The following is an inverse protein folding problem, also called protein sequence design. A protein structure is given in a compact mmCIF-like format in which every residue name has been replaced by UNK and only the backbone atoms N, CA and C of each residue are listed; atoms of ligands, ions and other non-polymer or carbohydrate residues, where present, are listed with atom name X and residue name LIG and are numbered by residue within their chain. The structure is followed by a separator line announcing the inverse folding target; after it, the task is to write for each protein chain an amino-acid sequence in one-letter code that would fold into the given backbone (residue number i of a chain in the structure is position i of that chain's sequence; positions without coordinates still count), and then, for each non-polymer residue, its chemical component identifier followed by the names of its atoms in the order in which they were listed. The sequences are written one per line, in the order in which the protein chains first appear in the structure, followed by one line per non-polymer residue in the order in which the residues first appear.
data_IF_035227551264
#
_entry.id   IF_035227551264
#
_cell.length_a   1.000
_cell.length_b   1.000
_cell.length_c   1.000
_cell.angle_alpha   90.00
_cell.angle_beta   90.00
_cell.angle_gamma   90.00
#
_symmetry.space_group_name_H-M   'P 1'
#
loop_
_entity.id
_entity.type
_entity.pdbx_description
1 polymer ?
#
# COMPACT_ATOMS: atom_id res chain seq x y z
N UNK A 1 11.79 -14.05 -17.36
CA UNK A 1 11.88 -13.12 -16.48
C UNK A 1 12.82 -11.73 -16.97
N UNK A 2 11.93 -10.25 -16.89
CA UNK A 2 12.55 -9.36 -17.71
C UNK A 2 14.22 -9.14 -16.42
N UNK A 3 15.11 -8.81 -16.52
CA UNK A 3 16.20 -8.47 -16.09
C UNK A 3 15.92 -7.32 -15.79
N UNK A 4 15.90 -6.47 -14.69
CA UNK A 4 16.15 -5.56 -14.44
C UNK A 4 17.11 -4.63 -14.71
N UNK A 5 17.27 -3.44 -15.31
CA UNK A 5 18.27 -2.21 -15.20
C UNK A 5 19.08 -2.36 -14.31
N UNK A 6 20.19 -1.65 -14.73
CA UNK A 6 21.48 -1.21 -13.37
C UNK A 6 20.16 0.25 -12.06
N UNK A 7 19.96 1.03 -13.58
CA UNK A 7 19.02 2.59 -13.41
C UNK A 7 18.03 1.98 -12.33
N UNK A 8 17.35 1.16 -12.47
CA UNK A 8 15.92 0.55 -11.82
C UNK A 8 16.39 -0.47 -11.05
N UNK A 9 17.75 -1.03 -10.92
CA UNK A 9 18.15 -1.59 -9.50
C UNK A 9 18.01 -0.40 -8.37
N UNK A 10 19.09 0.77 -9.13
CA UNK A 10 19.62 1.39 -7.66
C UNK A 10 18.20 2.71 -7.65
N UNK A 11 17.40 2.40 -8.05
CA UNK A 11 16.41 3.67 -8.54
C UNK A 11 15.33 2.24 -7.16
N UNK A 12 15.28 1.28 -7.39
CA UNK A 12 14.78 0.00 -6.31
C UNK A 12 15.29 0.26 -4.89
N UNK A 13 16.82 0.15 -4.51
CA UNK A 13 16.98 0.18 -3.53
C UNK A 13 17.28 1.38 -2.63
N UNK A 14 17.38 2.97 -3.94
CA UNK A 14 16.76 4.15 -3.43
C UNK A 14 15.79 4.39 -2.27
N UNK A 15 14.20 3.80 -3.36
CA UNK A 15 13.54 3.61 -2.81
C UNK A 15 12.59 2.21 -2.16
N UNK A 16 13.59 1.36 -1.75
CA UNK A 16 13.07 0.04 -1.54
C UNK A 16 12.85 0.05 0.08
N UNK A 17 11.94 0.80 0.93
CA UNK A 17 11.65 0.90 1.35
C UNK A 17 11.17 -0.50 1.96
N UNK A 18 11.61 -0.65 3.63
CA UNK A 18 11.28 -1.69 4.23
C UNK A 18 9.63 -2.47 4.10
N UNK A 19 9.02 -0.89 4.47
CA UNK A 19 7.18 -1.09 4.60
C UNK A 19 7.08 -2.33 3.28
N UNK A 20 7.56 -1.57 1.77
CA UNK A 20 7.35 -2.25 0.34
C UNK A 20 7.42 -3.82 0.24
N UNK A 21 9.08 -3.77 1.00
CA UNK A 21 9.53 -5.32 1.20
C UNK A 21 8.75 -6.35 1.50
N UNK A 22 8.05 -5.58 2.62
CA UNK A 22 7.29 -6.49 3.19
C UNK A 22 6.03 -6.97 3.12
N UNK A 23 5.09 -5.98 2.31
CA UNK A 23 4.27 -5.95 1.78
C UNK A 23 4.59 -7.37 0.27
N UNK A 24 5.32 -6.89 0.11
CA UNK A 24 5.64 -7.71 -1.79
C UNK A 24 6.72 -8.79 -0.84
N UNK A 25 7.32 -9.37 0.41
CA UNK A 25 6.81 -10.59 0.79
C UNK A 25 5.56 -11.19 1.18
N UNK A 26 4.77 -10.91 2.20
CA UNK A 26 3.41 -10.74 2.22
C UNK A 26 2.59 -11.32 1.51
N UNK A 27 2.36 -10.58 0.36
CA UNK A 27 1.85 -11.00 -0.74
C UNK A 27 2.56 -12.31 -2.17
N UNK A 28 3.81 -12.65 -1.96
CA UNK A 28 4.45 -14.00 -2.48
C UNK A 28 4.22 -14.44 -1.51
N UNK A 29 4.15 -14.57 -0.32
CA UNK A 29 3.62 -15.81 0.50
C UNK A 29 2.41 -16.68 0.48
N UNK A 30 1.58 -15.77 0.55
CA UNK A 30 -0.05 -15.63 1.02
C UNK A 30 -0.50 -16.19 -0.47
N UNK A 31 -0.22 -15.52 -1.78
CA UNK A 31 -0.59 -15.31 -3.06
C UNK A 31 -0.11 -16.15 -4.09
N UNK A 32 1.70 -16.40 -3.70
CA UNK A 32 1.91 -17.68 -4.32
C UNK A 32 2.38 -16.33 -6.17
N UNK A 33 2.46 -14.82 -5.87
CA UNK A 33 2.46 -14.26 -6.97
C UNK A 33 4.13 -13.61 -7.04
N UNK A 34 4.48 -12.87 -7.93
CA UNK A 34 5.82 -12.13 -8.19
C UNK A 34 5.19 -11.07 -7.89
N UNK A 35 6.24 -10.35 -7.31
CA UNK A 35 5.87 -9.13 -6.90
C UNK A 35 7.04 -7.80 -7.39
N UNK A 36 6.92 -6.75 -8.27
CA UNK A 36 8.11 -6.31 -8.62
C UNK A 36 7.46 -4.41 -8.31
N UNK A 37 8.97 -4.05 -7.44
CA UNK A 37 8.50 -2.47 -7.53
C UNK A 37 8.06 -1.73 -9.03
N UNK A 38 7.56 -1.02 -8.83
CA UNK A 38 7.27 -0.02 -9.99
C UNK A 38 8.51 0.45 -10.19
N UNK A 39 9.40 0.94 -11.87
CA UNK A 39 10.14 1.44 -11.97
C UNK A 39 9.25 3.20 -11.96
N UNK A 40 8.53 3.27 -12.29
CA UNK A 40 7.59 4.85 -12.12
C UNK A 40 7.24 5.12 -11.28
N UNK A 41 8.34 6.40 -10.14
CA UNK A 41 8.35 6.65 -9.38
C UNK A 41 6.78 7.75 -8.74
N UNK A 42 6.23 8.12 -9.68
CA UNK A 42 4.91 8.88 -9.77
C UNK A 42 4.00 7.84 -10.14
N UNK A 43 4.34 6.61 -10.44
CA UNK A 43 3.02 5.64 -10.13
C UNK A 43 2.78 4.97 -9.46
N UNK A 44 2.09 4.03 -8.74
CA UNK A 44 1.82 2.84 -7.79
C UNK A 44 2.80 2.27 -7.35
N UNK A 45 3.55 2.11 -6.01
CA UNK A 45 4.15 1.20 -5.64
C UNK A 45 4.53 -0.09 -6.02
N UNK A 46 3.91 -1.00 -5.92
CA UNK A 46 4.34 -2.21 -6.32
C UNK A 46 3.61 -3.13 -7.33
N UNK A 47 4.03 -3.72 -8.80
CA UNK A 47 3.10 -4.12 -9.38
C UNK A 47 3.51 -5.71 -9.07
N UNK A 48 1.96 -6.40 -9.15
CA UNK A 48 1.67 -8.12 -8.78
C UNK A 48 1.80 -8.94 -10.22
N UNK A 49 2.38 -9.61 -10.41
CA UNK A 49 2.22 -10.51 -11.38
C UNK A 49 1.99 -12.15 -10.92
N UNK A 50 1.41 -12.63 -12.58
CA UNK A 50 1.62 -13.87 -12.28
C UNK A 50 2.84 -14.52 -11.95
N UNK A 51 2.98 -16.10 -11.95
CA UNK A 51 4.32 -17.17 -11.98
C UNK A 51 4.44 -16.92 -13.58
N UNK A 52 3.72 -16.75 -14.68
CA UNK A 52 4.64 -16.78 -15.90
C UNK A 52 4.99 -14.48 -16.26
N UNK A 53 5.07 -14.54 -15.18
CA UNK A 53 5.30 -12.97 -15.28
C UNK A 53 3.69 -11.88 -15.87
N UNK A 54 2.61 -12.38 -15.96
CA UNK A 54 1.54 -11.67 -16.35
C UNK A 54 0.82 -10.69 -14.83
N UNK A 55 0.54 -9.58 -15.65
CA UNK A 55 0.07 -8.72 -14.73
C UNK A 55 -1.17 -9.30 -14.09
N UNK A 56 -1.23 -9.34 -12.70
CA UNK A 56 -2.95 -9.36 -12.32
C UNK A 56 -3.15 -8.20 -11.96
N UNK A 57 -2.09 -7.09 -11.01
CA UNK A 57 -2.76 -5.55 -10.21
C UNK A 57 -1.31 -5.39 -9.72
N UNK A 58 -1.84 -4.12 -8.49
CA UNK A 58 -0.95 -3.24 -7.85
C UNK A 58 -1.35 -3.31 -6.35
N UNK A 59 -0.40 -3.03 -5.97
CA UNK A 59 -0.29 -2.60 -4.47
C UNK A 59 0.14 -1.14 -4.35
N UNK A 60 -0.63 -0.08 -3.06
CA UNK A 60 0.16 1.07 -2.93
C UNK A 60 0.41 0.75 -1.37
N UNK A 61 1.11 1.46 -1.14
CA UNK A 61 1.94 0.75 0.62
C UNK A 61 2.24 2.60 1.11
N UNK A 62 1.68 2.56 2.49
CA UNK A 62 1.93 4.06 3.36
C UNK A 62 2.37 3.26 4.35
N UNK A 63 3.25 4.04 5.19
CA UNK A 63 3.75 3.96 6.74
C UNK A 63 2.89 4.78 7.42
N UNK A 64 2.07 4.16 8.25
CA UNK A 64 1.72 5.51 9.43
C UNK A 64 2.42 5.70 10.88
N UNK A 65 2.27 6.56 11.40
CA UNK A 65 2.90 6.83 12.47
C UNK A 65 2.65 6.13 13.71
N UNK A 66 1.55 5.36 13.35
CA UNK A 66 1.33 4.25 14.80
C UNK A 66 2.38 2.90 14.69
N UNK A 67 2.77 2.99 16.11
CA UNK A 67 3.87 1.74 16.36
C UNK A 67 3.46 0.43 16.21
N UNK A 68 2.47 0.49 16.76
CA UNK A 68 1.18 -0.92 17.29
C UNK A 68 -0.05 -0.78 16.42
N UNK A 69 -0.97 -1.62 16.71
CA UNK A 69 -2.17 -1.52 15.85
C UNK A 69 -2.87 -0.45 16.07
N UNK A 70 -4.09 -0.34 14.94
CA UNK A 70 -4.39 1.10 14.64
C UNK A 70 -5.09 1.29 15.75
N UNK A 71 -4.74 3.01 16.22
CA UNK A 71 -5.42 3.06 17.53
C UNK A 71 -6.77 3.93 17.34
N UNK A 72 -7.16 4.38 16.15
CA UNK A 72 -8.16 4.76 15.63
C UNK A 72 -9.07 4.12 15.65
N UNK A 73 -10.88 4.62 15.09
CA UNK A 73 -11.67 3.75 14.53
C UNK A 73 -11.92 3.84 13.09
N UNK A 74 -11.47 5.25 12.36
CA UNK A 74 -10.87 4.98 11.14
C UNK A 74 -9.71 5.31 10.68
N UNK A 75 -9.64 4.92 9.40
CA UNK A 75 -8.37 4.58 8.21
C UNK A 75 -8.64 5.90 7.77
N UNK A 76 -7.60 7.20 7.36
CA UNK A 76 -7.84 7.85 6.75
C UNK A 76 -7.24 7.26 5.15
N UNK A 77 -7.48 7.66 3.59
CA UNK A 77 -6.57 7.57 2.80
C UNK A 77 -6.84 8.67 2.05
N UNK A 78 -5.60 9.46 1.24
CA UNK A 78 -5.64 10.30 0.61
C UNK A 78 -6.82 10.36 -0.38
N UNK A 79 -7.28 11.44 -0.84
CA UNK A 79 -8.31 11.50 -2.12
C UNK A 79 -7.62 11.23 -3.14
N UNK A 80 -6.68 12.10 -3.18
CA UNK A 80 -4.96 12.76 -4.39
C UNK A 80 -4.55 11.06 -5.04
N UNK A 81 -5.00 9.87 -4.23
CA UNK A 81 -4.54 8.73 -4.62
C UNK A 81 -5.62 8.19 -5.43
N UNK A 82 -6.91 8.88 -5.45
CA UNK A 82 -7.95 7.72 -6.04
C UNK A 82 -7.89 7.22 -7.49
N UNK A 83 -7.10 7.93 -8.55
CA UNK A 83 -6.37 7.22 -9.44
C UNK A 83 -5.93 5.97 -9.62
N UNK A 84 -5.53 5.25 -8.41
CA UNK A 84 -4.85 3.90 -8.34
C UNK A 84 -5.80 2.99 -7.75
N UNK A 85 -7.00 3.67 -7.40
CA UNK A 85 -8.04 2.73 -6.91
C UNK A 85 -8.89 1.84 -7.87
N UNK A 86 -9.17 1.41 -8.18
CA UNK A 86 -9.46 0.39 -9.13
C UNK A 86 -9.62 -0.88 -8.46
N UNK A 87 -10.48 -2.15 -9.22
CA UNK A 87 -10.50 -3.50 -8.81
C UNK A 87 -9.51 -4.14 -8.72
N UNK A 88 -8.12 -4.11 -9.31
CA UNK A 88 -7.02 -5.17 -9.44
C UNK A 88 -6.25 -4.32 -8.12
N UNK A 89 -6.60 -3.48 -7.80
CA UNK A 89 -5.24 -2.25 -6.81
C UNK A 89 -5.60 -2.78 -5.29
N UNK A 90 -4.50 -2.82 -4.53
CA UNK A 90 -4.56 -2.88 -3.02
C UNK A 90 -3.85 -2.08 -2.03
N UNK A 91 -4.69 -1.48 -1.22
CA UNK A 91 -3.99 -0.51 -0.07
C UNK A 91 -3.43 -0.80 0.88
N UNK A 92 -2.06 -0.53 1.16
CA UNK A 92 -1.53 -1.27 2.13
C UNK A 92 -1.54 0.13 3.38
N UNK A 93 -1.75 -0.04 4.37
CA UNK A 93 -1.32 0.74 5.50
C UNK A 93 -0.43 0.29 6.47
N UNK A 94 0.64 0.47 6.95
CA UNK A 94 1.40 -0.38 7.68
C UNK A 94 1.83 0.76 9.29
N UNK A 95 1.88 0.01 10.12
CA UNK A 95 2.54 0.31 11.10
C UNK A 95 3.83 1.11 11.20
N UNK A 96 4.25 1.89 12.38
CA UNK A 96 5.51 2.32 11.50
C UNK A 96 6.46 1.48 12.72
N UNK A 97 6.14 0.15 13.01
CA UNK A 97 7.02 -0.60 13.44
C UNK A 97 7.13 -1.88 11.77
N UNK A 98 6.50 -1.85 11.38
CA UNK A 98 6.05 -2.75 9.86
C UNK A 98 5.76 -4.29 10.23
N UNK A 99 5.28 -4.26 11.68
CA UNK A 99 4.69 -5.61 12.05
C UNK A 99 3.37 -5.94 12.11
N UNK A 100 2.54 -4.77 11.38
CA UNK A 100 0.86 -4.67 11.24
C UNK A 100 0.63 -4.16 9.98
N UNK A 101 -0.10 -5.03 9.02
CA UNK A 101 -0.85 -3.74 7.93
C UNK A 101 -2.27 -4.23 7.88
N UNK A 102 -2.92 -3.10 7.81
CA UNK A 102 -4.68 -3.40 7.42
C UNK A 102 -4.41 -2.83 5.77
N UNK A 103 -5.06 -3.87 4.96
CA UNK A 103 -5.57 -3.79 3.22
C UNK A 103 -6.88 -3.72 3.51
N UNK A 104 -6.92 -3.01 1.73
CA UNK A 104 -8.63 -3.14 1.39
C UNK A 104 -8.23 -2.74 -0.16
N UNK A 105 -9.51 -3.64 -0.78
CA UNK A 105 -9.46 -3.34 -2.25
C UNK A 105 -9.75 -1.92 -2.30
N UNK A 106 -9.13 -1.35 -3.41
CA UNK A 106 -8.75 -0.08 -4.24
C UNK A 106 -10.25 0.12 -4.65
N UNK A 107 -10.97 -0.36 -4.96
CA UNK A 107 -12.42 -0.04 -5.83
C UNK A 107 -13.28 -0.09 -4.19
N UNK A 108 -13.29 -0.24 -3.34
CA UNK A 108 -14.05 -0.35 -2.15
C UNK A 108 -13.97 0.25 -1.16
N UNK A 109 -12.49 1.55 -1.15
CA UNK A 109 -12.43 2.37 -0.96
C UNK A 109 -13.12 3.98 -0.93
N UNK A 110 -13.62 3.69 -2.55
CA UNK A 110 -14.46 4.92 -3.16
C UNK A 110 -15.55 5.05 -3.04
N UNK A 111 -15.90 3.53 -2.08
CA UNK A 111 -17.46 3.66 -1.04
C UNK A 111 -17.73 4.57 -0.27
N UNK A 112 -16.42 4.98 0.17
CA UNK A 112 -16.56 6.00 1.54
C UNK A 112 -16.37 7.16 1.43
N UNK A 113 -16.80 7.89 2.37
CA UNK A 113 -17.17 9.36 2.40
C UNK A 113 -15.68 9.92 2.25
N UNK A 114 -15.89 11.16 1.45
CA UNK A 114 -14.83 12.23 1.41
C UNK A 114 -14.80 12.93 2.78
N UNK A 115 -13.73 13.60 3.10
CA UNK A 115 -13.66 14.24 4.52
C UNK A 115 -12.15 15.14 4.81
N UNK A 116 -12.72 16.66 4.70
CA UNK A 116 -11.59 17.67 4.81
C UNK A 116 -11.05 17.54 6.01
N UNK A 117 -9.69 17.17 6.36
CA UNK A 117 -8.91 17.14 7.15
C UNK A 117 -7.79 17.85 7.55
N UNK A 118 -8.10 19.23 8.35
CA UNK A 118 -6.63 20.29 8.38
C UNK A 118 -5.80 20.15 9.62
N UNK A 119 -4.62 20.80 9.20
CA UNK A 119 -3.79 20.48 10.62
C UNK A 119 -2.56 21.50 10.08
N UNK A 120 -1.58 21.24 11.10
CA UNK A 120 -0.42 22.73 11.48
C UNK A 120 0.84 22.31 10.28
N UNK A 121 0.45 21.09 8.82
CA UNK A 121 1.52 20.96 8.32
C UNK A 121 0.40 21.31 6.59
N UNK A 122 -0.93 21.24 6.90
CA UNK A 122 -1.67 21.95 5.78
C UNK A 122 -2.67 22.41 6.39
N UNK A 123 -2.67 23.21 6.57
CA UNK A 123 -3.72 24.57 7.27
C UNK A 123 -4.90 24.78 6.18
N UNK A 124 -4.82 24.61 5.33
CA UNK A 124 -6.25 24.68 4.17
C UNK A 124 -6.63 23.10 4.04
N UNK A 125 -6.29 21.62 4.77
CA UNK A 125 -7.02 21.07 4.80
C UNK A 125 -6.51 19.95 3.80
N UNK A 126 -6.92 18.76 3.85
CA UNK A 126 -6.38 17.61 2.78
C UNK A 126 -7.87 16.92 2.43
N UNK A 127 -8.31 16.37 1.60
CA UNK A 127 -9.26 15.89 1.54
C UNK A 127 -8.70 14.19 1.31
N UNK A 128 -9.56 13.49 2.42
CA UNK A 128 -9.48 12.29 2.78
C UNK A 128 -10.55 11.35 2.42
N UNK A 129 -10.49 9.75 2.09
CA UNK A 129 -11.59 8.96 2.48
C UNK A 129 -11.67 8.45 3.42
N UNK A 130 -12.49 8.46 4.41
CA UNK A 130 -12.94 8.11 6.09
C UNK A 130 -13.25 6.75 5.73
N UNK A 131 -12.21 5.73 6.66
CA UNK A 131 -12.85 4.36 6.34
C UNK A 131 -12.85 3.25 7.39
N UNK A 132 -13.88 2.60 7.81
CA UNK A 132 -13.93 2.23 9.47
C UNK A 132 -12.79 1.32 8.99
N UNK A 133 -11.63 1.24 10.36
CA UNK A 133 -11.01 -0.02 10.55
C UNK A 133 -11.65 -1.03 9.84
N UNK A 134 -12.70 -1.40 10.89
CA UNK A 134 -12.96 -2.82 10.19
C UNK A 134 -13.32 -3.36 8.96
N UNK A 135 -13.41 -2.37 8.23
CA UNK A 135 -13.57 -2.87 6.10
C UNK A 135 -12.13 -3.34 6.09
N UNK A 136 -10.86 -3.00 6.44
CA UNK A 136 -9.76 -3.42 6.10
C UNK A 136 -9.55 -4.89 6.65
N UNK A 137 -8.68 -5.30 6.29
CA UNK A 137 -7.85 -7.02 6.28
C UNK A 137 -6.79 -7.03 7.48
N UNK A 138 -7.06 -6.93 8.62
CA UNK A 138 -5.63 -6.71 9.51
C UNK A 138 -4.57 -7.89 9.35
N UNK A 139 -3.34 -7.85 9.21
CA UNK A 139 -2.86 -8.75 9.05
C UNK A 139 -1.41 -8.47 10.00
N UNK A 140 -0.70 -9.72 10.36
CA UNK A 140 0.28 -9.44 11.19
C UNK A 140 1.53 -9.91 10.14
N UNK A 141 2.73 -9.26 9.71
CA UNK A 141 3.64 -8.91 8.88
C UNK A 141 4.57 -9.79 9.36
N UNK A 142 4.74 -10.13 10.30
CA UNK A 142 6.21 -10.70 11.09
C UNK A 142 5.67 -12.33 11.25
N UNK A 143 4.54 -12.65 10.82
CA UNK A 143 4.02 -14.30 11.60
C UNK A 143 4.88 -14.83 9.91
N UNK A 144 5.24 -16.36 10.11
CA UNK A 144 5.56 -17.04 9.45
C UNK A 144 4.55 -18.62 9.28
N UNK A 145 4.46 -18.74 8.07
CA UNK A 145 3.67 -19.84 7.81
C UNK A 145 4.01 -21.24 8.37
#
# INVERSE_FOLDING_TARGET
MLMRKPFEQELHDKFDEPAKRRVANYLERKCGVLVYPNPDKYGIDLLVCNAEDEFLGSAEVEVRQWSSPCPFPTIHVPHRKEKFFDDKTLFFALTSSMCHAYWIEGHKIKQYPIKEISNYKVPRGEMFFDIPVEAFVHVNLMEKE
#
